data_IF_562717743863
#
_entry.id   IF_562717743863
#
_cell.length_a   1.000
_cell.length_b   1.000
_cell.length_c   1.000
_cell.angle_alpha   90.00
_cell.angle_beta   90.00
_cell.angle_gamma   90.00
#
_symmetry.space_group_name_H-M   'P 1'
#
loop_
_entity.id
_entity.type
_entity.pdbx_description
1 polymer ?
#
# COMPACT_ATOMS: atom_id res chain seq x y z
N UNK A 1 -10.20 3.84 -50.68
CA UNK A 1 -8.62 3.59 -50.12
C UNK A 1 -8.46 4.47 -48.98
N UNK A 2 -8.52 3.93 -47.59
CA UNK A 2 -8.13 4.53 -46.57
C UNK A 2 -6.75 5.09 -46.61
N UNK A 3 -6.18 6.00 -46.19
CA UNK A 3 -4.98 6.66 -45.87
C UNK A 3 -4.41 6.27 -45.02
N UNK A 4 -3.49 4.98 -44.31
CA UNK A 4 -3.42 4.85 -43.00
C UNK A 4 -2.50 5.85 -42.72
N UNK A 5 -2.46 6.99 -41.97
CA UNK A 5 -1.91 7.89 -41.98
C UNK A 5 -0.82 6.93 -40.66
N UNK A 6 0.22 6.19 -40.34
CA UNK A 6 1.05 5.36 -39.45
C UNK A 6 1.70 6.71 -38.95
N UNK A 7 1.38 7.84 -38.02
CA UNK A 7 2.26 8.64 -37.06
C UNK A 7 2.88 8.30 -36.37
N UNK A 8 4.24 8.00 -36.88
CA UNK A 8 5.41 7.29 -35.78
C UNK A 8 5.49 7.94 -34.54
N UNK A 9 4.79 7.64 -33.39
CA UNK A 9 4.67 7.89 -32.62
C UNK A 9 6.40 8.00 -31.92
N UNK A 10 6.49 8.86 -31.12
CA UNK A 10 7.82 9.59 -30.91
C UNK A 10 7.35 8.64 -29.18
N UNK A 11 8.10 7.31 -28.66
CA UNK A 11 7.46 6.46 -27.68
C UNK A 11 8.60 6.77 -26.36
N UNK A 12 8.45 8.41 -26.61
CA UNK A 12 9.54 8.84 -25.18
C UNK A 12 8.24 9.10 -24.27
N UNK A 13 7.89 8.96 -23.24
CA UNK A 13 7.10 9.37 -21.70
C UNK A 13 8.09 10.44 -20.90
N UNK A 14 7.19 11.13 -20.39
CA UNK A 14 7.37 11.86 -18.91
C UNK A 14 6.68 11.56 -18.02
N UNK A 15 6.99 10.94 -16.70
CA UNK A 15 5.93 10.74 -15.58
C UNK A 15 6.28 12.15 -15.21
N UNK A 16 5.40 12.93 -14.11
CA UNK A 16 6.17 13.68 -13.27
C UNK A 16 5.23 13.93 -12.12
N UNK A 17 5.75 13.30 -10.85
CA UNK A 17 5.33 12.56 -9.57
C UNK A 17 5.13 14.06 -9.04
N UNK A 18 3.90 14.93 -8.76
CA UNK A 18 3.54 15.77 -7.74
C UNK A 18 3.43 15.44 -6.33
N UNK A 19 4.37 15.00 -5.31
CA UNK A 19 4.40 14.49 -4.19
C UNK A 19 3.59 15.40 -3.21
N UNK A 20 2.93 14.84 -2.53
CA UNK A 20 1.88 15.69 -1.77
C UNK A 20 0.54 16.51 -2.12
N UNK A 21 0.90 16.70 -3.87
CA UNK A 21 -0.14 17.27 -4.50
C UNK A 21 -1.35 16.12 -4.50
N UNK A 22 -2.49 16.70 -3.46
CA UNK A 22 -3.62 15.52 -3.75
C UNK A 22 -4.95 16.37 -3.51
N UNK A 23 -6.21 15.69 -3.85
CA UNK A 23 -7.25 16.05 -3.61
C UNK A 23 -7.99 15.87 -2.55
N UNK A 24 -8.11 17.00 -1.15
CA UNK A 24 -8.53 16.86 -0.13
C UNK A 24 -10.21 17.37 -0.08
N UNK A 25 -11.18 16.58 1.45
CA UNK A 25 -12.40 16.40 1.02
C UNK A 25 -12.87 17.61 1.83
N UNK A 26 -11.83 18.99 2.03
CA UNK A 26 -12.08 19.84 2.53
C UNK A 26 -11.47 21.24 1.85
N UNK A 27 -12.07 22.04 0.83
CA UNK A 27 -11.24 23.24 -0.06
C UNK A 27 -10.63 23.97 0.80
N UNK A 28 -11.54 24.29 2.17
CA UNK A 28 -11.33 25.70 3.28
C UNK A 28 -9.33 25.19 3.66
N UNK A 29 -9.22 24.20 4.53
CA UNK A 29 -7.63 23.32 4.42
C UNK A 29 -7.06 23.07 3.62
N UNK A 30 -6.99 22.91 2.32
CA UNK A 30 -5.92 22.58 1.20
C UNK A 30 -5.62 24.28 0.48
N UNK A 31 -3.98 24.40 0.62
CA UNK A 31 -2.97 25.00 0.40
C UNK A 31 -3.41 24.93 -1.27
N UNK A 32 -3.43 23.75 -2.00
CA UNK A 32 -3.43 23.50 -3.17
C UNK A 32 -4.83 23.70 -3.58
N UNK A 33 -5.98 23.38 -3.22
CA UNK A 33 -7.43 23.90 -3.77
C UNK A 33 -7.52 25.66 -4.03
N UNK A 34 -6.57 26.05 -2.41
CA UNK A 34 -6.85 27.81 -2.76
C UNK A 34 -5.86 28.43 -3.80
N UNK A 35 -4.62 27.95 -4.10
CA UNK A 35 -3.63 28.15 -4.53
C UNK A 35 -3.97 28.88 -6.37
N UNK A 36 -3.63 29.35 -7.14
CA UNK A 36 -3.83 29.79 -8.26
C UNK A 36 -3.27 29.10 -9.36
N UNK A 37 -3.51 27.92 -9.87
CA UNK A 37 -2.77 26.64 -10.65
C UNK A 37 -3.55 27.00 -11.90
N UNK A 38 -4.05 27.79 -12.58
CA UNK A 38 -4.79 27.59 -13.92
C UNK A 38 -4.17 26.95 -14.70
N UNK A 39 -2.97 26.46 -14.97
CA UNK A 39 -2.53 25.37 -16.29
C UNK A 39 -2.86 24.03 -15.26
N UNK A 40 -2.48 23.02 -14.48
CA UNK A 40 -3.04 22.12 -13.74
C UNK A 40 -4.79 21.91 -13.25
N UNK A 41 -5.50 23.39 -13.00
CA UNK A 41 -6.93 23.25 -13.55
C UNK A 41 -7.03 22.85 -15.03
N UNK A 42 -6.76 23.67 -16.08
CA UNK A 42 -7.03 23.16 -17.15
C UNK A 42 -6.34 22.36 -17.91
N UNK A 43 -5.87 21.52 -16.94
CA UNK A 43 -5.68 19.96 -17.40
C UNK A 43 -6.60 18.94 -16.63
N UNK A 44 -7.15 19.47 -15.99
CA UNK A 44 -8.35 18.59 -15.34
C UNK A 44 -9.57 18.52 -16.16
N UNK A 45 -9.72 19.88 -16.82
CA UNK A 45 -10.83 20.25 -18.16
C UNK A 45 -10.64 19.63 -18.92
N UNK A 46 -9.61 19.83 -19.81
CA UNK A 46 -9.19 18.85 -21.20
C UNK A 46 -8.53 18.05 -21.07
N UNK A 47 -8.21 17.27 -20.21
CA UNK A 47 -7.21 15.81 -20.69
C UNK A 47 -8.12 14.46 -19.60
N UNK A 48 -8.04 13.44 -20.00
CA UNK A 48 -8.26 12.06 -19.43
C UNK A 48 -7.45 12.40 -17.95
N UNK A 49 -8.42 12.14 -16.95
CA UNK A 49 -7.97 12.17 -15.45
C UNK A 49 -8.23 11.13 -14.84
N UNK A 50 -8.27 10.43 -13.12
CA UNK A 50 -8.62 9.51 -12.52
C UNK A 50 -7.82 9.72 -10.93
N UNK A 51 -8.40 9.42 -10.23
CA UNK A 51 -8.31 9.94 -8.79
C UNK A 51 -7.79 8.33 -8.15
N UNK A 52 -6.90 8.30 -7.25
CA UNK A 52 -6.22 6.99 -6.86
C UNK A 52 -5.99 7.12 -5.50
N UNK A 53 -6.82 6.91 -4.44
CA UNK A 53 -6.68 6.56 -3.05
C UNK A 53 -5.35 6.26 -2.66
N UNK A 54 -5.01 7.47 -1.42
CA UNK A 54 -3.57 7.36 -0.91
C UNK A 54 -3.16 7.13 0.25
N UNK A 55 -3.54 6.25 0.37
CA UNK A 55 -3.86 5.71 2.22
C UNK A 55 -4.04 4.33 2.32
N UNK A 56 -4.41 3.56 3.39
CA UNK A 56 -4.64 2.39 3.87
C UNK A 56 -4.48 1.45 2.79
N UNK A 57 -5.56 0.38 2.71
CA UNK A 57 -5.10 -0.85 2.19
C UNK A 57 -4.97 -0.70 1.18
N UNK A 58 -5.65 0.62 0.00
CA UNK A 58 -5.31 1.03 -1.14
C UNK A 58 -3.87 1.18 -1.69
N UNK A 59 -2.98 1.06 -1.39
CA UNK A 59 -1.80 1.74 -0.82
C UNK A 59 -0.41 0.61 -0.06
N UNK A 60 -1.12 -0.16 0.52
CA UNK A 60 -0.64 -1.66 0.56
C UNK A 60 -0.41 -1.28 2.51
N UNK A 61 -1.16 -0.07 3.12
CA UNK A 61 -0.91 -0.16 4.37
C UNK A 61 -1.77 -0.76 5.19
N UNK A 62 -1.89 -0.87 6.54
CA UNK A 62 -3.12 -1.05 7.37
C UNK A 62 -4.03 0.00 6.66
N UNK A 63 -5.68 0.02 7.42
CA UNK A 63 -6.89 0.11 6.87
C UNK A 63 -6.88 1.86 8.20
N UNK A 64 -7.23 2.97 7.18
CA UNK A 64 -7.40 3.87 8.20
C UNK A 64 -5.20 4.70 8.54
N UNK A 65 -4.65 4.01 8.01
CA UNK A 65 -3.20 4.89 8.13
C UNK A 65 -2.97 5.64 6.78
N UNK A 66 -2.18 6.69 7.10
CA UNK A 66 -2.20 7.86 6.14
C UNK A 66 -0.74 7.10 5.81
N UNK A 67 -1.27 7.65 4.06
CA UNK A 67 0.34 7.17 2.93
C UNK A 67 1.17 7.46 2.75
N UNK A 68 1.90 7.68 2.68
CA UNK A 68 3.84 8.27 2.24
C UNK A 68 4.02 8.04 0.94
N UNK A 69 5.39 8.98 0.80
CA UNK A 69 5.60 8.69 -0.53
C UNK A 69 6.81 7.46 -0.68
N UNK A 70 7.18 6.64 0.49
CA UNK A 70 7.85 5.39 0.11
C UNK A 70 6.71 4.14 -0.64
N UNK A 71 5.34 4.33 0.04
CA UNK A 71 4.44 3.40 -0.43
C UNK A 71 4.27 3.88 -1.78
N UNK A 72 4.20 4.81 -2.06
CA UNK A 72 3.30 5.18 -3.04
C UNK A 72 3.94 5.21 -4.19
N UNK A 73 5.79 5.82 -4.18
CA UNK A 73 6.43 5.40 -4.71
C UNK A 73 6.95 3.76 -5.15
N UNK A 74 6.76 2.87 -4.23
CA UNK A 74 6.81 1.60 -4.56
C UNK A 74 5.61 0.83 -5.24
N UNK A 75 4.45 1.33 -5.17
CA UNK A 75 3.25 1.12 -5.87
C UNK A 75 3.30 1.55 -7.19
N UNK A 76 3.93 2.78 -7.21
CA UNK A 76 4.09 3.09 -8.94
C UNK A 76 4.90 2.58 -9.72
N UNK A 77 6.35 2.03 -8.89
CA UNK A 77 6.96 1.37 -8.95
C UNK A 77 7.13 0.06 -9.96
N UNK A 78 6.37 -0.22 -9.27
CA UNK A 78 5.52 -2.46 -9.17
C UNK A 78 4.39 -2.29 -10.24
N UNK A 79 3.78 -1.72 -10.40
CA UNK A 79 2.42 -1.04 -11.37
C UNK A 79 1.28 -1.92 -10.11
N UNK A 80 1.39 -2.23 -9.35
CA UNK A 80 0.45 -2.61 -8.36
C UNK A 80 0.68 -2.65 -7.01
N UNK A 81 -0.24 -2.49 -6.07
CA UNK A 81 -0.46 -2.62 -4.58
C UNK A 81 0.92 -3.17 -4.23
N UNK A 82 1.62 -2.85 -3.51
CA UNK A 82 2.95 -3.78 -2.78
C UNK A 82 2.36 -3.61 -0.63
N UNK A 83 1.58 -4.82 -0.57
CA UNK A 83 1.27 -4.55 0.79
C UNK A 83 2.19 -4.78 1.92
N UNK A 84 2.54 -4.38 2.82
CA UNK A 84 3.76 -4.09 3.64
C UNK A 84 3.64 -5.13 5.20
N UNK A 85 4.44 -5.92 5.38
CA UNK A 85 4.61 -6.77 6.15
C UNK A 85 3.31 -6.63 7.48
N UNK A 86 3.47 -5.99 7.61
CA UNK A 86 2.19 -6.11 8.61
C UNK A 86 0.93 -6.42 8.53
N UNK A 87 0.63 -5.35 7.01
CA UNK A 87 -0.67 -6.07 6.32
C UNK A 87 -0.70 -7.55 5.94
N UNK A 88 0.54 -7.91 5.50
CA UNK A 88 0.58 -9.42 5.07
C UNK A 88 0.29 -10.26 6.25
N UNK A 89 0.68 -10.21 7.39
CA UNK A 89 0.66 -10.99 8.31
C UNK A 89 -0.75 -10.69 8.69
N UNK A 90 -1.69 -9.54 9.01
CA UNK A 90 -2.79 -9.59 9.74
C UNK A 90 -3.59 -10.44 8.26
N UNK A 91 -3.84 -10.22 6.99
CA UNK A 91 -4.14 -11.45 6.49
C UNK A 91 -4.12 -12.43 6.88
N UNK A 92 -2.74 -12.61 6.96
CA UNK A 92 -2.26 -14.33 6.86
C UNK A 92 -3.11 -15.08 8.48
N UNK A 93 -2.85 -13.68 9.76
CA UNK A 93 -4.05 -14.35 10.63
C UNK A 93 -5.30 -14.42 10.52
N UNK A 94 -6.11 -13.43 9.44
CA UNK A 94 -7.44 -13.71 9.16
C UNK A 94 -7.84 -14.44 8.51
N UNK A 95 -7.04 -14.99 7.59
CA UNK A 95 -7.28 -15.97 6.31
C UNK A 95 -6.95 -17.49 7.13
N UNK A 96 -6.26 -17.51 8.36
CA UNK A 96 -5.91 -18.66 8.82
C UNK A 96 -5.08 -19.31 8.29
N UNK A 97 -4.11 -18.69 7.38
CA UNK A 97 -2.62 -19.53 6.55
C UNK A 97 -1.46 -19.26 7.91
N UNK A 98 -1.55 -18.41 8.59
CA UNK A 98 -0.57 -17.81 9.58
C UNK A 98 0.16 -19.45 10.26
N UNK A 99 -0.78 -19.89 10.70
CA UNK A 99 -0.76 -21.46 11.32
C UNK A 99 -0.11 -22.31 10.37
N UNK A 100 -0.68 -22.59 9.56
CA UNK A 100 0.24 -23.11 8.14
C UNK A 100 1.76 -22.91 7.71
N UNK A 101 2.46 -21.79 8.13
CA UNK A 101 3.72 -21.65 7.83
C UNK A 101 4.63 -23.00 8.07
N UNK A 102 5.45 -23.43 6.94
CA UNK A 102 5.93 -24.85 7.23
C UNK A 102 6.89 -24.61 8.26
N UNK A 103 7.86 -22.99 8.34
CA UNK A 103 8.58 -22.81 9.97
C UNK A 103 7.91 -22.90 11.44
N UNK A 104 6.85 -22.74 11.38
CA UNK A 104 6.21 -22.60 12.30
C UNK A 104 5.82 -23.95 12.58
N UNK A 105 5.10 -24.66 12.00
CA UNK A 105 4.88 -26.33 12.02
C UNK A 105 5.88 -27.04 12.71
N UNK A 106 7.17 -26.94 11.62
CA UNK A 106 8.62 -27.50 12.33
C UNK A 106 9.24 -26.70 13.57
N UNK A 107 9.19 -25.76 14.05
CA UNK A 107 9.39 -25.00 15.38
C UNK A 107 8.54 -26.13 16.28
N UNK A 108 7.19 -25.94 16.38
CA UNK A 108 6.13 -26.56 16.96
C UNK A 108 6.27 -28.33 17.03
N UNK A 109 6.56 -28.71 16.09
CA UNK A 109 6.90 -30.29 16.11
C UNK A 109 8.29 -30.44 16.93
N UNK A 110 9.44 -29.61 16.29
CA UNK A 110 10.56 -30.04 17.18
C UNK A 110 10.51 -29.72 18.55
N UNK A 111 9.93 -28.82 19.11
CA UNK A 111 9.40 -28.68 20.37
C UNK A 111 8.84 -29.71 21.42
N UNK A 112 7.41 -30.37 20.49
CA UNK A 112 6.61 -31.28 21.16
C UNK A 112 7.47 -32.47 20.63
N UNK A 113 8.33 -33.34 19.94
CA UNK A 113 8.74 -34.23 20.07
C UNK A 113 9.95 -34.15 20.45
N UNK A 114 10.57 -32.76 21.72
CA UNK A 114 11.79 -33.13 22.12
C UNK A 114 11.04 -33.02 23.46
N UNK A 115 10.13 -32.49 23.80
CA UNK A 115 9.29 -32.00 25.63
C UNK A 115 9.99 -30.81 25.33
N UNK A 116 10.14 -30.21 24.57
CA UNK A 116 10.87 -28.22 25.00
C UNK A 116 9.73 -27.30 24.74
N UNK A 117 9.79 -26.23 25.23
CA UNK A 117 8.93 -25.02 25.53
C UNK A 117 9.11 -24.00 24.11
N UNK A 118 8.07 -23.69 23.81
CA UNK A 118 8.24 -22.74 22.76
C UNK A 118 8.01 -21.20 23.03
N UNK A 119 9.14 -20.46 23.34
CA UNK A 119 9.19 -19.01 23.72
C UNK A 119 8.66 -18.10 22.73
N UNK A 120 7.38 -17.25 23.25
CA UNK A 120 7.00 -16.45 21.91
C UNK A 120 7.76 -14.88 22.57
N UNK A 121 8.55 -14.31 21.80
CA UNK A 121 9.60 -12.73 22.36
C UNK A 121 8.68 -11.75 21.32
N UNK A 122 8.56 -10.37 21.63
CA UNK A 122 8.07 -9.63 20.62
C UNK A 122 7.39 -8.11 21.61
N UNK A 123 6.91 -7.50 20.89
CA UNK A 123 5.83 -6.46 21.22
C UNK A 123 4.43 -6.86 21.42
N UNK A 124 3.99 -7.30 22.71
CA UNK A 124 2.31 -7.65 22.60
C UNK A 124 1.36 -5.58 22.55
N UNK A 125 1.19 -5.83 21.44
CA UNK A 125 0.34 -4.36 21.39
C UNK A 125 -1.04 -4.64 20.51
N UNK A 126 -1.83 -3.60 20.68
CA UNK A 126 -3.12 -3.25 20.26
C UNK A 126 -2.99 -2.06 19.06
N UNK A 127 -1.72 -1.27 19.14
CA UNK A 127 -1.80 -0.29 18.52
C UNK A 127 -1.73 -0.75 16.79
N UNK A 128 -1.00 -1.75 16.16
CA UNK A 128 -1.19 -1.98 15.06
C UNK A 128 -0.25 -1.10 14.66
N UNK A 129 1.63 -0.57 14.80
CA UNK A 129 2.49 0.32 13.88
C UNK A 129 3.39 -1.29 13.88
N UNK A 130 3.73 -1.99 14.90
CA UNK A 130 4.88 -2.25 14.76
C UNK A 130 4.36 -4.21 15.03
N UNK A 131 3.82 -4.44 15.88
CA UNK A 131 3.05 -5.29 15.78
C UNK A 131 1.48 -5.42 16.13
N UNK A 132 0.31 -6.86 15.86
CA UNK A 132 -0.49 -6.67 16.99
C UNK A 132 -0.74 -7.58 17.52
N UNK A 133 -1.80 -7.85 18.67
CA UNK A 133 -1.79 -9.02 19.71
C UNK A 133 -2.47 -9.88 19.28
N UNK A 134 -3.09 -9.75 17.55
CA UNK A 134 -4.01 -10.82 17.32
C UNK A 134 -2.77 -11.52 16.68
N UNK A 135 -1.68 -11.18 15.83
CA UNK A 135 -0.61 -11.97 15.24
C UNK A 135 0.19 -13.41 16.78
N UNK A 136 -0.17 -13.01 17.67
CA UNK A 136 0.18 -13.60 18.71
C UNK A 136 -0.94 -14.71 18.90
N UNK A 137 -2.30 -14.31 19.02
CA UNK A 137 -3.31 -15.38 18.97
C UNK A 137 -3.57 -16.05 18.05
N UNK A 138 -3.15 -15.79 16.62
CA UNK A 138 -3.15 -16.05 15.43
C UNK A 138 -2.13 -17.24 15.51
N UNK A 139 -0.81 -17.78 16.27
CA UNK A 139 0.44 -18.20 17.00
C UNK A 139 -0.60 -19.55 17.44
#
# INVERSE_FOLDING_TARGET
>A
LGLIITRKMNNKAILMILDGWGIGPNPAVSAIAQANTPFVDSCFEKFPHSTLDTFGLAVGLPEGQMGNSEVGHMNLGAGRVVFQNLVRINMAVENGTLQNEPILKDAFQYATTNNKKVHFIGLVSDGGVHSHINHLKGL
#
